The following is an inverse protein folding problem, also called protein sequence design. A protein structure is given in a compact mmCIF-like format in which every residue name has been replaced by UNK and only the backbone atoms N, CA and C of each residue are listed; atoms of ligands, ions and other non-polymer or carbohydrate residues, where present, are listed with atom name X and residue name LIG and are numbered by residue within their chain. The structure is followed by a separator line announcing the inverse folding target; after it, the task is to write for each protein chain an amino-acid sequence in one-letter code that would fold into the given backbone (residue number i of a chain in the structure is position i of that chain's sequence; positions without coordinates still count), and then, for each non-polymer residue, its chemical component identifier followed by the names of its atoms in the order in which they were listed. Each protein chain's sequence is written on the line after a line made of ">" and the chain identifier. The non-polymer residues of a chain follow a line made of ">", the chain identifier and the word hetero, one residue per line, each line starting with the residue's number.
data_IF_657008951056
#
_entry.id   IF_657008951056
#
_cell.length_a   1.000
_cell.length_b   1.000
_cell.length_c   1.000
_cell.angle_alpha   90.00
_cell.angle_beta   90.00
_cell.angle_gamma   90.00
#
_symmetry.space_group_name_H-M   'P 1'
#
loop_
_entity.id
_entity.type
_entity.pdbx_description
1 polymer ?
#
# COMPACT_ATOMS: atom_id res chain seq x y z
N UNK A 1 10.80 -8.04 4.43
CA UNK A 1 12.24 -7.71 5.91
C UNK A 1 11.56 -7.51 6.89
N UNK A 2 12.69 -8.15 7.48
CA UNK A 2 12.59 -7.84 9.71
C UNK A 2 12.51 -6.72 9.72
N UNK A 3 11.99 -6.17 10.94
CA UNK A 3 11.84 -5.12 11.85
C UNK A 3 12.18 -5.62 13.34
N UNK A 4 13.37 -5.60 13.95
CA UNK A 4 13.86 -6.33 15.13
C UNK A 4 12.72 -4.92 16.14
N UNK A 5 12.35 -5.49 16.78
CA UNK A 5 11.93 -4.44 18.10
C UNK A 5 11.76 -5.30 19.23
N UNK A 6 12.37 -5.39 20.06
CA UNK A 6 12.25 -5.97 21.69
C UNK A 6 12.89 -7.46 21.40
N UNK A 7 13.23 -7.70 20.57
CA UNK A 7 14.15 -9.07 20.34
C UNK A 7 12.75 -9.95 19.61
N UNK A 8 11.96 -9.86 18.80
CA UNK A 8 10.83 -10.31 18.59
C UNK A 8 11.07 -10.11 17.10
N UNK A 9 11.57 -11.06 15.93
CA UNK A 9 11.74 -10.67 14.79
C UNK A 9 10.36 -10.14 13.80
N UNK A 10 9.79 -9.59 13.84
CA UNK A 10 8.22 -9.15 13.17
C UNK A 10 8.35 -9.23 11.59
N UNK A 11 8.01 -9.98 10.52
CA UNK A 11 7.92 -10.16 9.39
C UNK A 11 7.35 -9.22 8.83
N UNK A 12 7.89 -7.66 8.40
CA UNK A 12 7.15 -6.60 7.91
C UNK A 12 7.36 -7.26 6.36
N UNK A 13 5.61 -6.59 5.68
CA UNK A 13 5.71 -7.28 4.71
C UNK A 13 5.59 -5.71 3.61
N UNK A 14 5.63 -5.86 2.91
CA UNK A 14 5.72 -4.81 1.77
C UNK A 14 5.22 -3.62 1.98
N UNK A 15 3.57 -3.73 2.21
CA UNK A 15 2.63 -2.80 2.35
C UNK A 15 2.96 -2.17 3.76
N UNK A 16 3.46 -2.90 4.89
CA UNK A 16 3.83 -2.03 6.17
C UNK A 16 5.08 -1.32 5.92
N UNK A 17 5.99 -1.64 5.16
CA UNK A 17 7.24 -0.68 4.77
C UNK A 17 6.64 0.23 3.98
N UNK A 18 5.86 -0.18 3.20
CA UNK A 18 5.24 2.01 2.40
C UNK A 18 4.56 2.42 3.57
N UNK A 19 3.44 1.75 4.46
CA UNK A 19 3.08 3.01 4.99
C UNK A 19 3.85 3.90 6.67
N UNK A 20 4.97 3.00 7.06
CA UNK A 20 6.02 3.87 7.51
C UNK A 20 6.53 4.98 6.90
N UNK A 21 6.95 4.27 5.82
CA UNK A 21 7.74 5.23 4.84
C UNK A 21 6.74 6.53 4.48
N UNK A 22 5.19 6.44 3.94
CA UNK A 22 4.54 7.39 3.67
C UNK A 22 4.29 8.06 4.89
N UNK A 23 4.45 7.72 5.95
CA UNK A 23 4.23 8.42 7.68
C UNK A 23 5.33 9.26 7.75
N UNK A 24 6.48 8.66 7.44
CA UNK A 24 7.55 9.39 7.66
C UNK A 24 7.64 10.32 6.90
N UNK A 25 8.03 10.25 5.29
CA UNK A 25 8.30 10.86 4.30
C UNK A 25 6.96 11.71 3.59
N UNK A 26 6.21 12.10 4.79
CA UNK A 26 4.69 12.22 4.00
C UNK A 26 4.42 12.21 2.03
N UNK A 27 4.17 10.88 1.76
CA UNK A 27 3.40 10.43 0.64
C UNK A 27 2.31 10.87 0.57
N UNK A 28 2.08 11.76 -0.49
CA UNK A 28 0.97 12.05 -1.57
C UNK A 28 0.47 11.11 -2.35
N UNK A 29 -1.21 11.45 -2.35
CA UNK A 29 -1.75 10.43 -3.17
C UNK A 29 -1.26 10.54 -4.68
N UNK A 30 -0.68 11.85 -4.91
CA UNK A 30 -0.29 11.94 -6.48
C UNK A 30 1.17 11.34 -7.04
N UNK A 31 1.95 11.48 -5.71
CA UNK A 31 3.24 10.59 -5.88
C UNK A 31 2.76 9.37 -6.10
N UNK A 32 1.96 8.68 -5.32
CA UNK A 32 1.41 6.76 -4.90
C UNK A 32 0.81 6.53 -6.31
N UNK A 33 -0.36 7.64 -7.12
CA UNK A 33 -0.74 7.13 -7.85
C UNK A 33 -0.28 7.02 -9.82
N UNK A 34 1.00 8.12 -9.24
CA UNK A 34 1.88 7.82 -10.22
C UNK A 34 3.28 6.99 -10.61
N UNK A 35 2.95 6.08 -9.42
CA UNK A 35 3.89 4.82 -8.97
C UNK A 35 3.70 3.48 -10.27
N UNK A 36 4.74 2.55 -10.87
CA UNK A 36 4.17 1.51 -11.23
C UNK A 36 4.00 0.67 -10.36
N UNK A 37 3.32 -0.16 -10.30
CA UNK A 37 2.62 -1.60 -9.17
C UNK A 37 3.90 -2.87 -9.72
N UNK A 38 3.97 -3.57 -8.64
CA UNK A 38 5.23 -4.67 -8.88
C UNK A 38 4.01 -5.80 -9.04
N UNK A 39 3.55 -6.59 -10.29
CA UNK A 39 2.76 -7.63 -10.26
C UNK A 39 4.19 -9.03 -10.06
N UNK A 40 3.36 -9.78 -9.67
CA UNK A 40 1.83 -10.20 -8.86
C UNK A 40 2.44 -9.94 -7.10
N UNK A 41 1.46 -8.62 -6.59
CA UNK A 41 1.92 -8.65 -5.05
C UNK A 41 0.56 -7.87 -4.99
N UNK A 42 0.53 -8.29 -3.53
CA UNK A 42 -0.62 -7.45 -2.98
C UNK A 42 -0.32 -6.04 -2.58
N UNK A 43 0.76 -5.12 -2.37
CA UNK A 43 1.24 -4.08 -2.50
C UNK A 43 1.03 -3.02 -3.89
N UNK A 44 0.84 -3.79 -5.08
CA UNK A 44 0.23 -2.93 -6.04
C UNK A 44 -1.30 -2.62 -6.53
N UNK A 45 -2.04 -3.20 -5.31
CA UNK A 45 -3.35 -2.57 -5.36
C UNK A 45 -3.50 -1.34 -4.76
N UNK A 46 -2.79 -0.55 -3.90
CA UNK A 46 -2.42 0.53 -3.58
C UNK A 46 -1.98 1.29 -4.80
N UNK A 47 -1.26 1.25 -5.84
CA UNK A 47 -1.17 2.12 -6.63
C UNK A 47 -2.56 2.48 -7.86
N UNK A 48 -3.40 1.22 -7.39
CA UNK A 48 -4.86 1.21 -8.59
C UNK A 48 -6.17 1.52 -7.63
N UNK A 49 -6.24 2.04 -6.32
CA UNK A 49 -6.87 2.90 -5.86
C UNK A 49 -7.56 4.33 -6.76
N UNK A 50 -8.80 3.57 -6.63
CA UNK A 50 -9.49 4.91 -7.34
C UNK A 50 -10.76 5.46 -7.12
N UNK A 51 -11.60 4.36 -6.45
CA UNK A 51 -12.58 4.57 -5.67
C UNK A 51 -12.85 4.99 -4.33
N UNK A 52 -13.06 6.41 -3.81
CA UNK A 52 -13.21 6.89 -2.29
C UNK A 52 -14.24 6.52 -2.01
N UNK A 53 -14.40 6.43 -0.30
CA UNK A 53 -15.69 6.05 0.54
C UNK A 53 -16.97 7.26 0.34
N UNK A 54 -16.57 8.59 0.03
CA UNK A 54 -17.30 9.34 -0.10
C UNK A 54 -17.74 9.14 -1.67
N UNK A 55 -17.52 8.82 -2.59
CA UNK A 55 -18.04 8.06 -3.83
C UNK A 55 -19.53 7.30 -3.57
N UNK A 56 -19.58 6.31 -2.76
CA UNK A 56 -20.91 5.72 -2.71
C UNK A 56 -20.65 4.40 -3.94
N UNK A 57 -19.63 4.32 -4.81
CA UNK A 57 -19.30 2.75 -5.43
C UNK A 57 -18.83 1.89 -4.62
N UNK A 58 -19.11 0.46 -5.53
CA UNK A 58 -18.63 -0.29 -4.84
C UNK A 58 -17.49 -0.80 -5.33
N UNK A 59 -16.55 -1.04 -4.22
CA UNK A 59 -14.71 -1.35 -4.20
C UNK A 59 -14.57 -2.74 -4.52
N UNK A 60 -15.41 -3.18 -4.44
CA UNK A 60 -14.85 -4.87 -4.84
C UNK A 60 -14.43 -5.02 -6.09
N UNK A 61 -13.41 -5.98 -6.54
CA UNK A 61 -12.56 -5.78 -7.93
C UNK A 61 -13.22 -6.82 -8.40
N UNK A 62 -13.82 -6.88 -9.03
CA UNK A 62 -14.03 -7.58 -10.35
C UNK A 62 -12.56 -7.97 -11.39
N UNK A 63 -12.72 -9.47 -11.53
CA UNK A 63 -11.69 -10.17 -12.12
C UNK A 63 -11.23 -9.62 -13.80
N UNK A 64 -10.53 -10.16 -14.07
CA UNK A 64 -10.28 -10.34 -15.57
C UNK A 64 -10.83 -10.90 -15.85
#
# INVERSE_FOLDING_TARGET
>A
MYHQSSGIYRKLTYTDALFVLSDRCGLTWRQLSSSVGIHPTTAEELVKLHITKSSGLDPKVTGC
#
